data_IF_983850370388
#
_entry.id   IF_983850370388
#
_cell.length_a   1.000
_cell.length_b   1.000
_cell.length_c   1.000
_cell.angle_alpha   90.00
_cell.angle_beta   90.00
_cell.angle_gamma   90.00
#
_symmetry.space_group_name_H-M   'P 1'
#
loop_
_entity.id
_entity.type
_entity.pdbx_description
1 polymer ?
#
# COMPACT_ATOMS: atom_id res chain seq x y z
N UNK A 1 17.64 -10.74 12.25
CA UNK A 1 16.54 -11.30 13.10
C UNK A 1 16.68 -12.75 12.81
N UNK A 2 17.03 -13.65 13.40
CA UNK A 2 17.96 -15.23 13.19
C UNK A 2 16.75 -16.26 13.29
N UNK A 3 15.07 -16.00 13.02
CA UNK A 3 14.66 -16.81 12.48
C UNK A 3 13.40 -16.76 11.60
N UNK A 4 13.58 -15.45 11.04
CA UNK A 4 12.99 -14.85 9.73
C UNK A 4 13.57 -15.07 8.14
N UNK A 5 12.96 -16.26 7.70
CA UNK A 5 14.06 -16.13 6.15
C UNK A 5 13.36 -14.81 5.54
N UNK A 6 14.24 -14.18 4.59
CA UNK A 6 14.22 -13.32 3.97
C UNK A 6 14.28 -14.28 2.46
N UNK A 7 13.05 -14.49 2.27
CA UNK A 7 12.50 -14.44 0.55
C UNK A 7 12.33 -13.86 -0.14
N UNK A 8 12.99 -13.25 -1.23
CA UNK A 8 12.41 -12.39 -2.12
C UNK A 8 11.23 -13.00 -2.67
N UNK A 9 10.42 -11.05 -2.74
CA UNK A 9 9.20 -11.81 -3.75
C UNK A 9 9.01 -10.56 -4.31
N UNK A 10 8.38 -10.78 -5.54
CA UNK A 10 8.18 -9.94 -6.32
C UNK A 10 6.99 -8.85 -6.51
N UNK A 11 6.91 -8.12 -5.14
CA UNK A 11 5.98 -7.01 -5.09
C UNK A 11 6.38 -5.93 -4.56
N UNK A 12 5.78 -4.70 -4.49
CA UNK A 12 6.27 -3.58 -4.07
C UNK A 12 6.58 -3.39 -2.70
N UNK A 13 7.69 -2.90 -2.05
CA UNK A 13 8.14 -2.81 -0.76
C UNK A 13 6.98 -2.64 0.26
N UNK A 14 5.98 -2.29 -0.08
CA UNK A 14 4.80 -1.86 0.94
C UNK A 14 4.12 -3.22 0.90
N UNK A 15 3.93 -3.97 0.37
CA UNK A 15 3.20 -5.12 0.02
C UNK A 15 4.20 -6.28 0.99
N UNK A 16 5.39 -6.42 0.51
CA UNK A 16 6.40 -7.54 1.16
C UNK A 16 6.63 -7.04 2.40
N UNK A 17 6.22 -6.07 2.98
CA UNK A 17 6.49 -5.99 4.76
C UNK A 17 5.50 -6.60 5.23
N UNK A 18 4.32 -6.63 4.83
CA UNK A 18 3.27 -7.07 4.61
C UNK A 18 2.38 -8.75 4.92
N UNK A 19 3.89 -9.34 4.37
CA UNK A 19 3.70 -11.03 3.98
C UNK A 19 3.77 -11.74 5.21
N UNK A 20 4.58 -11.48 6.21
CA UNK A 20 4.30 -11.87 7.12
C UNK A 20 2.84 -12.54 7.59
N UNK A 21 1.89 -11.50 7.54
CA UNK A 21 0.69 -11.56 7.97
C UNK A 21 -0.29 -11.42 6.64
N UNK A 22 -0.49 -12.71 6.11
CA UNK A 22 -1.47 -12.77 4.99
C UNK A 22 -2.38 -12.04 5.07
N UNK A 23 -3.73 -12.38 5.61
CA UNK A 23 -4.77 -12.07 5.97
C UNK A 23 -4.89 -10.32 5.67
N UNK A 24 -4.08 -9.57 7.03
CA UNK A 24 -3.70 -8.13 6.66
C UNK A 24 -3.43 -7.58 5.48
N UNK A 25 -2.23 -8.53 4.57
CA UNK A 25 -1.62 -7.85 3.46
C UNK A 25 -3.06 -8.12 2.54
N UNK A 26 -3.83 -9.18 2.09
CA UNK A 26 -5.47 -9.36 1.26
C UNK A 26 -5.74 -7.77 1.82
N UNK A 27 -6.49 -7.46 3.17
CA UNK A 27 -7.22 -6.97 3.60
C UNK A 27 -6.65 -4.85 3.00
N UNK A 28 -5.34 -5.08 3.13
CA UNK A 28 -5.12 -3.90 2.70
C UNK A 28 -4.90 -3.43 1.19
N UNK A 29 -4.92 -4.73 0.22
CA UNK A 29 -4.66 -4.97 -1.01
C UNK A 29 -6.15 -4.56 -1.66
N UNK A 30 -7.17 -5.21 -1.16
CA UNK A 30 -8.95 -4.98 -0.84
C UNK A 30 -8.99 -3.51 -0.99
N UNK A 31 -8.46 -3.23 0.12
CA UNK A 31 -9.18 -1.76 0.74
C UNK A 31 -8.71 -1.03 -0.56
N UNK A 32 -7.12 -1.11 -0.91
CA UNK A 32 -6.49 0.43 -1.96
C UNK A 32 -6.68 -0.32 -3.46
N UNK A 33 -7.65 -1.46 -3.98
CA UNK A 33 -8.46 -1.35 -5.04
C UNK A 33 -9.85 -1.16 -5.25
N UNK A 34 -10.76 -0.95 -3.72
CA UNK A 34 -11.54 -0.49 -3.23
C UNK A 34 -11.93 1.13 -3.23
N UNK A 35 -10.72 1.69 -3.15
CA UNK A 35 -10.76 3.16 -2.83
C UNK A 35 -9.77 4.23 -3.98
N UNK A 36 -8.85 3.27 -4.38
CA UNK A 36 -8.08 4.36 -6.07
C UNK A 36 -8.48 2.92 -6.99
N UNK A 37 -7.93 3.92 -8.40
CA UNK A 37 -7.54 3.17 -9.57
C UNK A 37 -9.37 3.09 -10.10
N UNK A 38 -10.15 4.09 -10.04
CA UNK A 38 -11.18 4.03 -10.86
C UNK A 38 -12.08 3.55 -10.03
N UNK A 39 -12.17 2.71 -9.14
CA UNK A 39 -13.69 2.72 -7.96
C UNK A 39 -13.61 3.69 -7.25
N UNK A 40 -13.33 4.94 -7.33
CA UNK A 40 -14.14 6.11 -6.71
C UNK A 40 -14.35 7.35 -7.85
N UNK A 41 -15.02 7.94 -7.90
CA UNK A 41 -15.82 9.10 -8.50
C UNK A 41 -14.42 9.91 -8.93
N UNK A 42 -13.17 10.10 -7.87
CA UNK A 42 -12.59 10.62 -8.33
C UNK A 42 -11.69 10.61 -10.33
N UNK A 43 -11.05 11.28 -10.53
CA UNK A 43 -10.32 11.19 -11.48
C UNK A 43 -9.13 10.39 -10.80
N UNK A 44 -8.38 9.61 -11.64
CA UNK A 44 -6.60 9.14 -10.85
C UNK A 44 -5.78 10.26 -10.65
N UNK A 45 -5.86 11.36 -11.18
CA UNK A 45 -4.99 12.61 -10.86
C UNK A 45 -5.66 13.24 -9.73
N UNK A 46 -6.89 13.14 -8.91
CA UNK A 46 -7.15 13.73 -7.74
C UNK A 46 -7.30 12.49 -6.97
N UNK A 47 -7.21 11.90 -7.16
CA UNK A 47 -6.78 10.10 -5.97
C UNK A 47 -5.12 10.63 -5.18
N UNK A 48 -4.51 10.57 -6.71
CA UNK A 48 -3.12 10.81 -6.15
C UNK A 48 -2.31 12.07 -5.61
N UNK A 49 -3.06 13.37 -5.78
CA UNK A 49 -2.90 14.57 -5.34
C UNK A 49 -3.23 14.33 -3.99
N UNK A 50 -4.41 13.76 -3.27
CA UNK A 50 -4.97 13.50 -2.16
C UNK A 50 -3.91 12.66 -1.51
N UNK A 51 -3.55 11.62 -1.98
CA UNK A 51 -2.45 10.57 -1.24
C UNK A 51 -0.98 11.00 -0.84
N UNK A 52 -0.75 12.04 -2.05
CA UNK A 52 0.71 12.54 -1.81
C UNK A 52 0.51 14.10 -0.87
N UNK A 53 -0.66 14.28 -0.84
CA UNK A 53 -0.92 15.75 0.21
C UNK A 53 -0.74 15.22 1.47
N UNK A 54 -1.48 14.31 1.80
CA UNK A 54 -1.81 13.47 3.17
C UNK A 54 -0.28 12.59 3.59
N UNK A 55 -0.01 12.14 2.17
CA UNK A 55 1.43 11.44 2.80
C UNK A 55 2.59 12.71 3.38
N UNK A 56 2.85 13.52 2.26
CA UNK A 56 3.22 14.99 2.83
C UNK A 56 3.14 15.36 4.40
N UNK A 57 1.67 15.72 4.50
CA UNK A 57 1.52 16.18 5.82
C UNK A 57 1.72 14.97 7.11
N UNK A 58 2.05 13.96 6.86
CA UNK A 58 2.10 12.87 8.19
C UNK A 58 3.66 12.93 7.98
N UNK A 59 4.58 13.24 7.26
CA UNK A 59 5.88 13.19 6.90
C UNK A 59 6.15 11.56 6.03
N UNK A 60 5.39 11.16 5.57
CA UNK A 60 5.70 9.62 5.18
C UNK A 60 6.59 10.03 3.69
N UNK A 61 7.66 9.40 4.34
CA UNK A 61 8.57 9.68 2.75
C UNK A 61 8.66 8.52 1.88
N UNK A 62 8.41 7.17 2.30
CA UNK A 62 7.96 5.78 1.15
C UNK A 62 6.37 6.72 0.24
#
# INVERSE_FOLDING_TARGET
MSWIEEVPVDVPPVISCMSINKPAMEAVRALNAAVTFGASALTRVQEECIATTVANANRCRY
#
